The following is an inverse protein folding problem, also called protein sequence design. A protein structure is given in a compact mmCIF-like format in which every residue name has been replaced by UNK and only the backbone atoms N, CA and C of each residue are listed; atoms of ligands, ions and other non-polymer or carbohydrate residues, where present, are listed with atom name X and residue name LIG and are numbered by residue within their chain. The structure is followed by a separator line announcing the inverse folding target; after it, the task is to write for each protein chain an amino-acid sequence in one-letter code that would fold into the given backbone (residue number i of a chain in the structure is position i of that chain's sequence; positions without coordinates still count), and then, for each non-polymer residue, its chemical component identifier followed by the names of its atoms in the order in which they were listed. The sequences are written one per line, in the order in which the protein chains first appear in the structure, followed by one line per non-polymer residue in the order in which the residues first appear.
data_IF_418341837621
#
_entry.id   IF_418341837621
#
_cell.length_a   1.000
_cell.length_b   1.000
_cell.length_c   1.000
_cell.angle_alpha   90.00
_cell.angle_beta   90.00
_cell.angle_gamma   90.00
#
_symmetry.space_group_name_H-M   'P 1'
#
loop_
_entity.id
_entity.type
_entity.pdbx_description
1 polymer ?
#
# COMPACT_ATOMS: atom_id res chain seq x y z
N UNK A 1 9.75 1.18 11.39
CA UNK A 1 9.64 1.19 10.14
C UNK A 1 10.96 0.51 9.89
N UNK A 2 11.92 0.96 9.76
CA UNK A 2 13.25 -0.06 9.29
C UNK A 2 13.27 -1.06 9.92
N UNK A 3 13.05 -0.95 11.29
CA UNK A 3 13.60 -2.59 12.03
C UNK A 3 12.18 -3.08 12.03
N UNK A 4 11.04 -2.59 11.42
CA UNK A 4 9.83 -3.55 11.01
C UNK A 4 9.87 -4.39 9.94
N UNK A 5 10.63 -3.83 8.86
CA UNK A 5 11.15 -4.48 7.63
C UNK A 5 12.24 -5.00 7.92
N UNK A 6 13.33 -4.83 8.81
CA UNK A 6 14.06 -5.87 8.93
C UNK A 6 13.76 -7.05 9.55
N UNK A 7 12.97 -7.21 10.62
CA UNK A 7 11.87 -7.92 10.72
C UNK A 7 11.26 -9.18 10.12
N UNK A 8 10.46 -8.51 8.93
CA UNK A 8 10.00 -8.97 7.91
C UNK A 8 10.81 -10.13 7.14
N UNK A 9 11.98 -9.32 6.43
CA UNK A 9 13.23 -10.11 5.99
C UNK A 9 13.96 -11.09 6.45
N UNK A 10 13.82 -10.94 8.17
CA UNK A 10 14.64 -12.01 8.80
C UNK A 10 13.02 -13.21 9.27
N UNK A 11 11.66 -12.88 8.68
CA UNK A 11 10.85 -14.32 8.43
C UNK A 11 9.93 -13.67 10.05
N UNK A 12 10.07 -12.50 10.81
CA UNK A 12 8.99 -11.70 11.38
C UNK A 12 7.90 -11.36 10.98
N UNK A 13 7.01 -11.00 11.39
CA UNK A 13 6.03 -10.51 10.83
C UNK A 13 5.57 -9.03 11.40
N UNK A 14 5.24 -7.96 10.67
CA UNK A 14 4.37 -6.78 10.86
C UNK A 14 3.52 -6.38 10.48
N UNK A 15 3.05 -4.89 11.69
CA UNK A 15 1.66 -4.13 11.25
C UNK A 15 2.06 -3.36 12.30
N UNK A 16 1.60 -2.39 11.00
CA UNK A 16 1.42 -0.95 11.20
C UNK A 16 0.27 0.20 10.57
N UNK A 17 -0.44 1.03 11.44
CA UNK A 17 -1.51 1.77 10.91
C UNK A 17 -0.65 3.03 10.68
N UNK A 18 -0.66 3.96 9.59
CA UNK A 18 -0.18 5.27 9.67
C UNK A 18 -1.41 6.43 9.57
N UNK A 19 -1.51 7.33 10.43
CA UNK A 19 -2.37 7.75 10.53
C UNK A 19 -2.16 9.35 10.39
N UNK A 20 -3.01 10.04 9.14
CA UNK A 20 -2.67 11.77 9.51
C UNK A 20 -3.84 12.42 8.77
N UNK A 21 -3.90 13.27 9.11
CA UNK A 21 -4.53 14.60 7.70
C UNK A 21 -4.53 14.37 7.00
N UNK A 22 -5.76 14.77 5.52
CA UNK A 22 -6.04 14.78 4.15
C UNK A 22 -4.21 15.64 4.18
N UNK A 23 -3.41 15.56 3.34
CA UNK A 23 -2.32 16.13 2.75
C UNK A 23 -0.86 15.48 3.38
N UNK A 24 -1.09 14.92 4.59
CA UNK A 24 0.43 14.47 6.09
C UNK A 24 0.80 13.80 5.24
N UNK A 25 0.89 13.93 4.01
CA UNK A 25 2.02 13.03 3.43
C UNK A 25 2.03 11.20 3.63
N UNK A 26 0.62 10.70 3.84
CA UNK A 26 0.39 9.41 4.16
C UNK A 26 1.02 7.98 2.66
N UNK A 27 0.85 8.64 1.78
CA UNK A 27 0.90 8.23 0.34
C UNK A 27 2.45 8.16 0.13
N UNK A 28 2.92 9.42 0.25
CA UNK A 28 4.47 9.95 0.26
C UNK A 28 5.09 8.36 0.87
N UNK A 29 4.76 8.48 2.20
CA UNK A 29 5.52 7.55 3.63
C UNK A 29 5.18 6.22 3.17
N UNK A 30 4.11 5.56 2.80
CA UNK A 30 3.90 4.37 2.34
C UNK A 30 4.60 3.72 0.88
N UNK A 31 4.99 5.03 0.22
CA UNK A 31 5.94 5.31 -0.63
C UNK A 31 7.28 4.58 -0.27
N UNK A 32 7.52 5.35 0.49
CA UNK A 32 8.86 5.36 1.09
C UNK A 32 9.46 4.12 1.77
N UNK A 33 8.56 3.46 2.34
CA UNK A 33 8.28 1.93 3.17
C UNK A 33 8.64 0.92 2.21
N UNK A 34 8.09 1.45 0.96
CA UNK A 34 8.04 0.46 -0.36
C UNK A 34 9.13 0.22 -0.91
N UNK A 35 10.02 1.42 -1.36
CA UNK A 35 11.44 1.95 -1.31
C UNK A 35 12.69 1.14 -0.99
N UNK A 36 12.42 1.37 0.72
CA UNK A 36 13.36 0.65 1.66
C UNK A 36 13.09 -0.68 1.46
N UNK A 37 11.83 -1.42 1.36
CA UNK A 37 11.53 -2.75 1.45
C UNK A 37 12.11 -3.31 0.25
N UNK A 38 11.69 -2.66 -1.18
CA UNK A 38 12.99 -3.17 -1.74
C UNK A 38 14.40 -3.55 -1.81
N UNK A 39 14.76 -2.35 -1.40
CA UNK A 39 16.50 -2.53 -0.93
C UNK A 39 16.65 -3.62 -0.03
N UNK A 40 16.06 -3.57 0.72
CA UNK A 40 15.92 -4.77 1.45
C UNK A 40 15.54 -6.17 0.58
N UNK A 41 15.75 -6.10 -0.42
CA UNK A 41 15.18 -7.37 -1.06
C UNK A 41 13.57 -8.31 -0.36
N UNK A 42 12.72 -7.51 -0.20
CA UNK A 42 11.34 -7.61 -0.02
C UNK A 42 10.74 -7.46 -1.51
N UNK A 43 9.54 -8.05 -1.28
CA UNK A 43 8.36 -8.48 -2.67
C UNK A 43 7.57 -7.00 -1.94
N UNK A 44 7.42 -6.09 -2.56
CA UNK A 44 6.25 -5.35 -2.18
C UNK A 44 4.54 -5.72 -2.99
N UNK A 45 3.59 -5.22 -2.53
CA UNK A 45 2.06 -5.33 -2.90
C UNK A 45 1.54 -3.67 -2.02
N UNK A 46 1.07 -3.55 -3.09
CA UNK A 46 0.29 -2.09 -3.00
C UNK A 46 -1.03 -2.39 -3.65
N UNK A 47 -1.82 -1.07 -2.99
CA UNK A 47 -3.58 -0.69 -3.10
C UNK A 47 -4.20 0.27 -2.67
N UNK A 48 -4.66 0.93 -3.57
CA UNK A 48 -6.22 2.13 -2.47
C UNK A 48 -7.40 1.41 -2.37
N UNK A 49 -7.75 1.18 -1.12
CA UNK A 49 -9.15 1.33 -0.90
C UNK A 49 -10.18 1.97 -1.61
N UNK A 50 -11.21 1.30 -1.99
CA UNK A 50 -12.31 2.46 -3.03
C UNK A 50 -13.82 1.35 -2.17
N UNK A 51 -14.64 1.35 -2.97
CA UNK A 51 -15.91 1.20 -2.53
C UNK A 51 -15.84 -0.42 -3.88
N UNK A 52 -15.22 -0.48 -4.63
CA UNK A 52 -14.88 -1.85 -4.87
C UNK A 52 -14.15 -2.73 -4.61
N UNK A 53 -12.70 -2.78 -3.70
CA UNK A 53 -11.97 -2.83 -3.07
C UNK A 53 -11.81 -2.75 -1.52
N UNK A 54 -11.96 -3.40 -0.82
CA UNK A 54 -12.41 -3.72 0.36
C UNK A 54 -11.53 -5.38 0.81
N UNK A 55 -11.09 -5.38 2.41
CA UNK A 55 -10.39 -6.21 3.04
C UNK A 55 -11.77 -7.47 3.30
N UNK A 56 -12.73 -7.16 3.47
CA UNK A 56 -13.87 -8.26 3.29
C UNK A 56 -14.95 -7.56 2.80
N UNK A 57 -15.72 -9.00 2.24
CA UNK A 57 -16.68 -8.88 1.16
C UNK A 57 -17.01 -10.10 0.63
N UNK A 58 -18.44 -10.16 0.06
CA UNK A 58 -18.86 -11.11 -0.62
C UNK A 58 -19.47 -11.21 -1.97
N UNK A 59 -19.20 -10.03 -2.72
CA UNK A 59 -19.50 -9.41 -4.05
C UNK A 59 -18.24 -9.51 -4.90
N UNK A 60 -17.28 -9.83 -4.62
CA UNK A 60 -16.22 -9.92 -5.32
C UNK A 60 -14.62 -8.86 -5.14
N UNK A 61 -15.57 -7.73 -4.24
CA UNK A 61 -14.54 -6.56 -4.02
C UNK A 61 -13.29 -7.01 -2.95
N UNK A 62 -13.30 -8.16 -2.03
CA UNK A 62 -11.83 -8.66 -1.34
C UNK A 62 -10.85 -9.15 -2.76
N UNK A 63 -11.39 -10.08 -3.66
CA UNK A 63 -10.70 -10.47 -4.56
C UNK A 63 -10.22 -9.46 -5.62
N UNK A 64 -10.88 -8.26 -5.70
CA UNK A 64 -10.78 -7.12 -6.36
C UNK A 64 -9.60 -6.54 -5.53
N UNK A 65 -9.71 -6.56 -4.58
CA UNK A 65 -8.46 -5.79 -3.96
C UNK A 65 -6.92 -6.84 -4.40
N UNK A 66 -7.49 -7.93 -4.39
CA UNK A 66 -6.34 -9.19 -4.06
C UNK A 66 -5.30 -8.96 -5.74
N UNK A 67 -6.20 -8.88 -6.53
CA UNK A 67 -6.28 -8.76 -7.97
C UNK A 67 -5.03 -7.67 -8.24
N UNK A 68 -5.67 -6.34 -7.67
CA UNK A 68 -4.85 -4.71 -7.82
C UNK A 68 -3.28 -5.26 -7.02
N UNK A 69 -3.42 -5.66 -5.57
CA UNK A 69 -2.16 -6.04 -5.05
C UNK A 69 -1.55 -7.25 -5.91
N UNK A 70 -1.58 -8.11 -5.98
CA UNK A 70 -0.57 -8.95 -7.38
C UNK A 70 -0.67 -8.05 -8.50
N UNK A 71 -1.30 -7.32 -9.20
CA UNK A 71 -1.00 -6.67 -10.28
C UNK A 71 -0.06 -5.68 -9.45
N UNK A 72 -0.01 -5.11 -8.90
CA UNK A 72 0.89 -4.19 -8.51
C UNK A 72 2.32 -4.87 -7.75
N UNK A 73 2.15 -5.99 -7.55
CA UNK A 73 3.51 -6.59 -7.19
C UNK A 73 4.80 -6.48 -7.91
N UNK A 74 5.81 -6.22 -6.88
CA UNK A 74 6.98 -5.22 -7.36
C UNK A 74 8.14 -6.06 -6.70
N UNK A 75 9.11 -6.08 -7.64
CA UNK A 75 10.27 -6.69 -6.63
C UNK A 75 11.47 -5.15 -7.35
N UNK A 76 12.79 -5.16 -6.42
CA UNK A 76 14.33 -3.89 -6.50
C UNK A 76 14.45 -4.45 -8.09
N UNK A 77 14.15 -4.91 -8.96
CA UNK A 77 14.49 -5.33 -10.24
C UNK A 77 13.30 -4.55 -11.28
N UNK A 78 12.13 -4.72 -11.14
CA UNK A 78 10.93 -4.10 -11.29
C UNK A 78 9.69 -3.79 -10.62
N UNK A 79 10.05 -2.40 -10.12
CA UNK A 79 9.67 -1.58 -9.01
C UNK A 79 8.40 -1.03 -9.29
N UNK A 80 8.09 -1.03 -10.98
CA UNK A 80 6.70 -0.55 -11.15
C UNK A 80 5.68 -1.35 -11.19
N UNK A 81 5.14 -2.78 -10.65
CA UNK A 81 4.59 -3.54 -10.70
C UNK A 81 4.91 -4.56 -12.02
N UNK A 82 3.81 -5.94 -11.46
CA UNK A 82 4.02 -6.71 -12.98
C UNK A 82 4.94 -7.95 -12.33
N UNK A 83 5.51 -7.86 -11.29
CA UNK A 83 6.61 -8.77 -10.61
C UNK A 83 6.57 -10.51 -10.49
N UNK A 84 5.10 -10.71 -10.27
CA UNK A 84 4.55 -12.39 -10.06
C UNK A 84 5.16 -12.85 -11.21
N UNK A 85 5.11 -12.92 -12.35
CA UNK A 85 5.43 -13.76 -13.26
C UNK A 85 7.25 -14.04 -13.28
N UNK A 86 8.21 -13.07 -13.33
CA UNK A 86 9.42 -13.10 -12.19
C UNK A 86 9.58 -14.14 -11.44
N UNK A 87 8.94 -13.40 -10.06
CA UNK A 87 9.20 -14.51 -9.20
C UNK A 87 8.86 -15.37 -9.44
N UNK A 88 8.14 -16.10 -10.02
CA UNK A 88 7.54 -17.83 -10.46
C UNK A 88 8.81 -18.03 -11.22
N UNK A 89 9.40 -17.43 -12.50
CA UNK A 89 10.08 -17.94 -13.04
C UNK A 89 11.32 -18.54 -12.12
N UNK A 90 11.51 -17.11 -11.44
CA UNK A 90 13.34 -16.95 -10.23
C UNK A 90 13.22 -18.53 -9.23
N UNK A 91 11.92 -18.94 -8.92
CA UNK A 91 11.23 -19.85 -8.00
C UNK A 91 11.52 -21.51 -9.43
N UNK A 92 11.43 -21.43 -10.18
CA UNK A 92 11.17 -22.60 -10.99
C UNK A 92 12.46 -22.77 -11.57
N UNK A 93 13.50 -21.70 -12.04
CA UNK A 93 14.54 -21.76 -12.12
C UNK A 93 16.10 -22.58 -11.14
N UNK A 94 15.67 -21.68 -9.77
CA UNK A 94 16.15 -22.54 -8.61
C UNK A 94 15.70 -24.03 -9.00
N UNK A 95 14.52 -24.86 -8.66
CA UNK A 95 14.18 -25.80 -8.44
C UNK A 95 14.75 -27.01 -9.73
N UNK A 96 14.69 -26.33 -11.05
CA UNK A 96 15.42 -27.00 -12.29
C UNK A 96 16.88 -26.73 -11.65
N UNK A 97 17.36 -26.19 -11.67
CA UNK A 97 19.19 -25.91 -11.40
C UNK A 97 19.01 -27.51 -9.90
N UNK A 98 18.28 -27.63 -8.93
CA UNK A 98 18.34 -28.36 -7.90
C UNK A 98 18.00 -29.82 -8.37
N UNK A 99 16.97 -30.08 -9.28
CA UNK A 99 16.44 -30.82 -10.05
C UNK A 99 17.49 -31.90 -10.72
N UNK A 100 18.52 -30.79 -11.48
CA UNK A 100 19.80 -31.49 -12.49
C UNK A 100 20.51 -31.68 -11.20
N UNK A 101 21.25 -31.28 -9.91
CA UNK A 101 21.71 -31.61 -9.15
C UNK A 101 21.43 -33.07 -8.60
N UNK A 102 20.17 -33.36 -8.15
CA UNK A 102 19.96 -34.14 -7.01
C UNK A 102 19.15 -35.59 -8.40
N UNK A 103 19.27 -35.10 -9.73
CA UNK A 103 18.59 -36.74 -10.49
C UNK A 103 17.31 -36.87 -10.37
N UNK A 104 16.20 -35.64 -10.01
CA UNK A 104 15.14 -35.54 -9.85
C UNK A 104 14.58 -34.80 -11.45
N UNK A 105 13.11 -35.03 -11.16
CA UNK A 105 12.08 -34.56 -12.18
C UNK A 105 11.91 -32.92 -11.37
N UNK A 106 12.01 -31.96 -12.65
CA UNK A 106 11.43 -30.32 -11.77
C UNK A 106 10.28 -30.11 -10.97
N UNK A 107 9.24 -30.91 -11.60
CA UNK A 107 8.17 -30.97 -10.60
C UNK A 107 7.92 -32.12 -9.51
N UNK A 108 8.79 -32.66 -9.37
CA UNK A 108 9.21 -33.53 -7.90
C UNK A 108 9.78 -32.85 -7.30
N UNK A 109 10.74 -31.76 -7.45
CA UNK A 109 11.16 -30.76 -6.73
C UNK A 109 10.52 -29.76 -6.07
N UNK A 110 9.80 -28.80 -7.34
CA UNK A 110 8.67 -28.28 -7.09
C UNK A 110 7.56 -28.46 -5.83
N UNK A 111 7.18 -29.66 -6.10
CA UNK A 111 5.94 -30.09 -4.88
C UNK A 111 6.72 -30.40 -3.76
N UNK A 112 8.11 -30.70 -3.87
CA UNK A 112 9.02 -31.08 -2.24
C UNK A 112 9.52 -29.52 -1.71
N UNK A 113 9.77 -28.97 -2.63
CA UNK A 113 9.54 -27.30 -1.64
C UNK A 113 8.43 -27.09 -1.82
N UNK A 114 7.51 -27.14 -2.43
CA UNK A 114 5.99 -26.47 -1.71
C UNK A 114 5.09 -27.19 -0.89
N UNK A 115 5.73 -28.54 -0.34
CA UNK A 115 5.19 -29.09 0.45
C UNK A 115 4.33 -28.80 2.00
N UNK A 116 5.14 -27.69 2.22
CA UNK A 116 4.80 -26.93 3.57
C UNK A 116 4.02 -26.07 3.51
N UNK A 117 3.53 -25.44 2.44
CA UNK A 117 2.55 -24.82 2.32
C UNK A 117 0.73 -25.41 2.18
N UNK A 118 1.21 -26.71 1.36
CA UNK A 118 0.07 -27.71 1.31
C UNK A 118 -1.16 -27.57 2.14
N UNK A 119 -0.56 -27.45 3.76
CA UNK A 119 -1.26 -27.65 5.02
C UNK A 119 -1.75 -25.81 5.24
N UNK A 120 -1.93 -25.22 4.27
CA UNK A 120 -2.14 -23.65 4.35
C UNK A 120 -3.70 -23.73 3.16
N UNK A 121 -4.50 -23.13 3.38
CA UNK A 121 -5.27 -22.45 2.18
C UNK A 121 -5.22 -22.68 1.51
N UNK A 122 -5.44 -22.96 0.53
CA UNK A 122 -5.62 -23.29 -1.53
C UNK A 122 -3.96 -23.41 -1.08
N UNK A 123 -3.55 -24.29 -0.41
CA UNK A 123 -2.13 -25.02 -0.63
C UNK A 123 -1.28 -25.66 -1.65
N UNK A 124 -2.39 -26.83 -1.92
CA UNK A 124 -2.51 -27.85 -2.80
C UNK A 124 -2.71 -27.49 -4.04
N UNK A 125 -3.73 -26.61 -4.34
CA UNK A 125 -3.76 -26.11 -5.64
C UNK A 125 -3.15 -24.93 -6.16
N UNK A 126 -2.60 -24.74 -5.04
CA UNK A 126 -1.03 -23.25 -5.67
C UNK A 126 0.00 -24.41 -6.08
N UNK A 127 0.51 -25.24 -5.50
CA UNK A 127 1.34 -25.81 -6.22
C UNK A 127 0.88 -26.53 -7.40
N UNK A 128 0.13 -26.80 -7.24
CA UNK A 128 -0.36 -27.40 -8.77
C UNK A 128 0.12 -26.53 -10.12
N UNK A 129 -1.00 -24.77 -9.82
CA UNK A 129 -0.57 -23.60 -10.41
C UNK A 129 0.56 -23.69 -11.06
N UNK A 130 1.61 -23.57 -9.83
CA UNK A 130 3.32 -23.19 -10.24
C UNK A 130 3.66 -24.76 -11.06
N UNK A 131 3.27 -26.09 -10.75
CA UNK A 131 3.59 -26.96 -11.64
C UNK A 131 3.28 -26.97 -12.54
N UNK A 132 1.68 -26.57 -13.23
CA UNK A 132 1.61 -26.34 -14.57
C UNK A 132 2.17 -24.82 -15.14
N UNK A 133 2.90 -23.35 -14.33
CA UNK A 133 3.63 -22.72 -14.78
C UNK A 133 4.72 -23.48 -15.63
N UNK A 134 5.81 -24.14 -14.55
CA UNK A 134 6.59 -25.05 -14.73
C UNK A 134 6.65 -26.14 -16.65
N UNK A 135 5.22 -26.84 -16.03
CA UNK A 135 4.99 -27.30 -17.65
C UNK A 135 4.90 -26.43 -18.64
N UNK A 136 4.25 -25.40 -18.77
CA UNK A 136 3.78 -24.50 -19.84
C UNK A 136 5.60 -24.27 -20.09
N UNK A 137 6.45 -23.69 -18.84
CA UNK A 137 7.22 -23.29 -19.70
C UNK A 137 8.09 -24.13 -20.72
N UNK A 138 8.25 -25.01 -19.84
CA UNK A 138 9.15 -26.47 -20.65
C UNK A 138 8.27 -26.80 -22.02
N UNK A 139 6.99 -26.91 -22.27
CA UNK A 139 6.36 -27.09 -23.44
C UNK A 139 6.34 -26.20 -24.35
N UNK A 140 6.92 -24.86 -23.95
CA UNK A 140 6.47 -23.38 -25.05
C UNK A 140 5.48 -23.26 -24.58
N UNK A 141 4.16 -23.74 -24.01
CA UNK A 141 2.76 -23.14 -23.67
C UNK A 141 2.35 -22.21 -22.79
N UNK A 142 2.08 -21.07 -23.80
CA UNK A 142 2.06 -19.92 -23.27
C UNK A 142 0.68 -19.77 -22.85
N UNK A 143 -0.30 -20.15 -23.28
CA UNK A 143 -1.99 -20.13 -22.91
C UNK A 143 -1.98 -20.85 -21.02
N UNK A 144 -0.68 -22.05 -20.73
CA UNK A 144 -1.20 -22.75 -19.94
C UNK A 144 -0.40 -21.61 -18.66
N UNK A 145 0.89 -21.29 -18.89
CA UNK A 145 2.00 -20.25 -18.56
C UNK A 145 0.71 -18.88 -18.00
N UNK A 146 0.20 -18.35 -19.09
CA UNK A 146 -0.90 -17.15 -18.55
C UNK A 146 -1.94 -17.27 -17.89
N UNK A 147 -2.55 -18.58 -17.99
CA UNK A 147 -4.06 -19.23 -17.18
C UNK A 147 -3.26 -19.81 -15.60
N UNK A 148 -2.15 -19.90 -15.43
CA UNK A 148 -1.01 -20.18 -13.99
C UNK A 148 -1.30 -18.65 -13.12
N UNK A 149 -0.52 -17.71 -13.91
CA UNK A 149 -0.36 -16.39 -13.06
C UNK A 149 -1.97 -15.99 -13.19
N UNK A 150 -2.63 -15.83 -14.00
CA UNK A 150 -4.00 -15.21 -13.94
C UNK A 150 -5.14 -15.96 -12.69
N UNK A 151 -4.50 -17.41 -12.08
CA UNK A 151 -4.83 -17.81 -10.95
C UNK A 151 -4.08 -17.23 -10.08
N UNK A 152 -2.94 -16.92 -9.97
CA UNK A 152 -2.24 -16.31 -9.01
C UNK A 152 -2.44 -14.48 -8.71
N UNK A 153 -3.01 -14.11 -9.75
CA UNK A 153 -3.76 -13.09 -9.48
C UNK A 153 -5.30 -12.69 -8.97
N UNK A 154 -5.78 -14.22 -8.64
CA UNK A 154 -6.89 -14.44 -8.56
C UNK A 154 -7.97 -13.80 -9.62
N UNK A 155 -7.67 -13.77 -10.99
CA UNK A 155 -8.25 -13.81 -11.88
C UNK A 155 -9.66 -14.95 -12.71
N UNK A 156 -9.81 -15.66 -12.05
CA UNK A 156 -10.75 -16.04 -12.48
C UNK A 156 -12.05 -16.20 -11.09
N UNK A 157 -12.91 -15.75 -12.24
CA UNK A 157 -14.30 -15.97 -11.26
C UNK A 157 -15.41 -16.93 -11.33
N UNK A 158 -14.88 -18.23 -11.75
CA UNK A 158 -15.71 -20.08 -11.48
C UNK A 158 -14.71 -20.52 -11.30
N UNK A 159 -14.76 -21.78 -10.64
CA UNK A 159 -13.89 -22.83 -10.08
C UNK A 159 -14.05 -23.63 -11.29
N UNK A 160 -15.05 -23.56 -12.46
CA UNK A 160 -15.21 -24.31 -13.57
C UNK A 160 -13.99 -24.26 -14.68
N UNK A 161 -14.04 -22.62 -14.57
CA UNK A 161 -13.13 -22.55 -15.68
C UNK A 161 -11.44 -22.27 -15.07
N UNK A 162 -11.51 -22.65 -13.47
CA UNK A 162 -10.43 -22.48 -12.84
C UNK A 162 -9.43 -23.94 -13.42
N UNK A 163 -10.86 -25.20 -13.30
CA UNK A 163 -10.97 -26.06 -13.19
C UNK A 163 -10.71 -26.75 -15.01
N UNK A 164 -10.79 -26.03 -15.87
CA UNK A 164 -10.96 -26.40 -17.44
C UNK A 164 -9.13 -25.80 -17.77
N UNK A 165 -8.90 -24.64 -17.10
CA UNK A 165 -7.53 -24.04 -17.77
C UNK A 165 -6.25 -25.11 -16.91
N UNK A 166 -6.34 -25.27 -15.54
CA UNK A 166 -5.49 -25.45 -14.88
C UNK A 166 -5.71 -26.92 -14.27
N UNK A 167 -6.89 -27.72 -14.10
CA UNK A 167 -7.25 -28.56 -13.29
C UNK A 167 -7.61 -28.94 -11.70
N UNK A 168 -6.96 -27.71 -11.17
CA UNK A 168 -7.31 -27.12 -10.03
C UNK A 168 -8.94 -27.38 -9.36
N UNK A 169 -9.24 -26.92 -8.09
CA UNK A 169 -10.54 -27.55 -7.77
C UNK A 169 -11.17 -26.36 -6.74
N UNK A 170 -10.18 -25.06 -6.58
CA UNK A 170 -10.43 -23.59 -5.85
C UNK A 170 -9.95 -22.56 -6.69
N UNK A 171 -10.62 -21.62 -6.54
CA UNK A 171 -9.92 -20.29 -6.89
C UNK A 171 -10.08 -19.15 -6.09
N UNK A 172 -9.06 -18.25 -6.30
CA UNK A 172 -9.08 -17.06 -4.78
C UNK A 172 -10.63 -16.41 -4.73
N UNK A 173 -10.74 -16.37 -3.48
CA UNK A 173 -12.64 -15.31 -3.35
C UNK A 173 -12.26 -14.76 -2.23
N UNK A 174 -13.31 -13.76 -1.87
CA UNK A 174 -13.45 -12.97 -1.16
C UNK A 174 -12.76 -13.45 0.08
N UNK A 175 -13.60 -14.53 0.42
CA UNK A 175 -13.13 -14.79 2.10
C UNK A 175 -11.53 -15.98 1.77
N UNK A 176 -11.05 -15.87 0.94
CA UNK A 176 -9.83 -16.65 1.24
C UNK A 176 -8.70 -15.42 0.93
N UNK A 177 -8.48 -14.50 0.50
CA UNK A 177 -8.13 -13.75 0.48
C UNK A 177 -6.60 -13.09 0.59
N UNK A 178 -7.20 -13.01 2.61
CA UNK A 178 -5.88 -13.23 3.52
C UNK A 178 -4.98 -14.15 3.77
N UNK A 179 -5.94 -15.71 3.55
CA UNK A 179 -4.68 -16.63 3.97
C UNK A 179 -4.30 -16.57 2.51
N UNK A 180 -4.23 -16.39 1.35
CA UNK A 180 -3.79 -16.04 0.32
C UNK A 180 -2.61 -15.06 0.17
N UNK A 181 -2.54 -14.05 1.10
CA UNK A 181 -1.70 -13.29 1.12
C UNK A 181 -0.62 -13.60 1.89
N UNK A 182 -0.79 -15.12 3.06
CA UNK A 182 0.00 -15.62 3.53
C UNK A 182 0.75 -16.47 3.02
N UNK A 183 0.07 -16.84 1.83
CA UNK A 183 0.70 -17.95 1.50
C UNK A 183 1.60 -17.63 0.73
N UNK A 184 1.19 -16.46 -0.64
CA UNK A 184 2.26 -15.33 -1.48
C UNK A 184 3.15 -15.64 -0.45
N UNK A 185 3.41 -14.49 0.53
CA UNK A 185 4.65 -14.30 1.29
C UNK A 185 5.21 -15.22 1.63
N UNK A 186 5.06 -16.64 1.80
CA UNK A 186 5.87 -18.11 1.95
C UNK A 186 6.64 -18.24 0.47
N UNK A 187 5.86 -17.88 0.07
CA UNK A 187 6.09 -18.58 -1.29
C UNK A 187 6.86 -17.84 -1.78
N UNK A 188 6.71 -16.08 -1.55
CA UNK A 188 8.12 -15.46 -2.03
C UNK A 188 9.39 -15.52 -1.54
N UNK A 189 9.57 -15.92 0.03
CA UNK A 189 10.52 -16.00 0.49
C UNK A 189 11.05 -17.66 -0.15
N UNK A 190 10.42 -18.57 -0.42
CA UNK A 190 10.82 -19.63 -1.71
C UNK A 190 11.59 -19.43 -2.36
N UNK A 191 11.16 -18.29 -3.41
CA UNK A 191 11.55 -17.89 -4.40
C UNK A 191 12.78 -16.97 -4.16
N UNK A 192 13.28 -16.91 -2.78
CA UNK A 192 14.56 -16.23 -2.78
C UNK A 192 14.79 -14.91 -2.15
N UNK A 193 13.49 -14.20 -1.94
CA UNK A 193 13.01 -13.19 -1.23
C UNK A 193 12.83 -12.94 0.36
N UNK A 194 13.07 -11.80 0.70
CA UNK A 194 13.05 -11.68 2.31
C UNK A 194 12.17 -12.22 2.69
N UNK A 195 10.91 -11.67 2.33
CA UNK A 195 9.60 -11.87 2.99
C UNK A 195 8.63 -10.70 1.72
N UNK A 196 7.43 -10.75 2.51
CA UNK A 196 6.33 -9.71 1.25
C UNK A 196 5.50 -8.47 2.24
N UNK A 197 6.10 -7.34 1.59
CA UNK A 197 5.32 -6.08 2.44
C UNK A 197 4.17 -5.50 1.65
N UNK A 198 3.16 -5.73 2.10
CA UNK A 198 1.61 -4.78 1.95
C UNK A 198 1.67 -3.81 2.33
N UNK A 199 1.00 -2.90 1.26
CA UNK A 199 0.80 -0.98 1.85
C UNK A 199 -0.26 -1.05 1.12
N UNK A 200 -1.66 -0.65 2.16
CA UNK A 200 -2.92 -0.31 1.80
C UNK A 200 -2.87 1.31 2.48
N UNK A 201 -3.53 2.32 1.15
CA UNK A 201 -3.82 3.48 1.33
C UNK A 201 -4.88 3.58 1.71
N UNK A 202 -5.95 4.83 1.61
CA UNK A 202 -6.87 4.91 1.68
C UNK A 202 -8.22 4.76 2.67
N UNK A 203 -7.76 3.88 3.53
CA UNK A 203 -8.79 3.27 4.40
C UNK A 203 -10.14 3.79 5.41
N UNK A 204 -9.88 5.07 4.91
CA UNK A 204 -10.79 6.24 5.34
C UNK A 204 -12.09 5.34 4.40
N UNK A 205 -11.99 4.76 3.36
CA UNK A 205 -13.29 4.52 2.54
C UNK A 205 -13.81 3.54 3.19
N UNK A 206 -13.24 2.66 4.07
CA UNK A 206 -13.99 1.32 4.74
C UNK A 206 -14.74 2.27 6.38
N UNK A 207 -14.76 3.37 6.60
CA UNK A 207 -15.35 4.06 7.80
C UNK A 207 -16.36 5.04 6.46
N UNK A 208 -16.14 4.85 5.47
CA UNK A 208 -17.39 5.50 4.44
C UNK A 208 -18.90 5.04 4.58
N UNK A 209 -18.11 3.54 4.68
CA UNK A 209 -19.14 2.22 4.55
C UNK A 209 -20.35 2.73 5.00
N UNK A 210 -21.73 3.15 4.68
CA UNK A 210 -22.73 3.44 5.30
C UNK A 210 -23.21 2.05 6.17
N UNK A 211 -23.51 0.73 5.44
CA UNK A 211 -23.65 -0.60 5.90
C UNK A 211 -22.73 -1.17 7.45
N UNK A 212 -23.56 -1.05 8.56
CA UNK A 212 -22.62 -1.41 9.54
C UNK A 212 -21.82 -2.52 9.87
N UNK A 213 -22.72 -3.34 9.54
CA UNK A 213 -22.41 -4.95 9.12
C UNK A 213 -20.74 -5.16 8.15
N UNK A 214 -21.53 -4.76 6.90
CA UNK A 214 -19.88 -4.59 6.58
C UNK A 214 -18.82 -3.59 6.83
N UNK A 215 -18.78 -2.87 7.48
CA UNK A 215 -17.53 -1.64 8.33
C UNK A 215 -17.35 -2.93 8.95
N UNK A 216 -18.08 -3.70 10.03
CA UNK A 216 -17.64 -4.40 11.08
C UNK A 216 -16.77 -5.55 10.86
N UNK A 217 -17.03 -6.31 9.87
CA UNK A 217 -16.36 -7.45 8.67
C UNK A 217 -15.64 -7.10 8.43
N UNK A 218 -14.76 -5.79 8.04
CA UNK A 218 -13.50 -5.12 7.61
C UNK A 218 -13.15 -4.86 8.71
N UNK A 219 -13.10 -4.62 10.08
CA UNK A 219 -12.76 -4.44 10.77
C UNK A 219 -12.41 -5.37 11.74
N UNK A 220 -12.94 -6.38 11.87
CA UNK A 220 -13.02 -8.10 12.33
C UNK A 220 -11.44 -8.21 11.31
N UNK A 221 -11.49 -8.04 9.92
CA UNK A 221 -10.78 -8.42 9.10
C UNK A 221 -9.49 -7.97 9.77
N UNK A 222 -9.40 -6.54 9.65
CA UNK A 222 -8.21 -5.69 10.37
C UNK A 222 -7.38 -6.24 11.41
N UNK A 223 -8.33 -6.73 12.43
CA UNK A 223 -7.87 -7.65 13.71
C UNK A 223 -7.04 -8.59 13.73
N UNK A 224 -8.01 -9.45 12.82
CA UNK A 224 -7.41 -11.23 12.27
C UNK A 224 -5.95 -10.07 11.97
N UNK A 225 -5.47 -9.73 10.99
CA UNK A 225 -4.42 -9.28 10.27
C UNK A 225 -3.02 -8.98 11.19
N UNK A 226 -3.99 -8.00 12.16
CA UNK A 226 -3.25 -7.49 13.32
C UNK A 226 -2.86 -8.78 14.46
N UNK A 227 -3.54 -9.67 14.96
CA UNK A 227 -3.38 -10.65 16.09
C UNK A 227 -2.79 -11.12 15.03
N UNK A 228 -2.76 -12.16 14.15
CA UNK A 228 -1.27 -12.92 13.35
C UNK A 228 -0.15 -12.76 13.35
N UNK A 229 -0.05 -10.82 12.78
CA UNK A 229 1.21 -10.46 12.86
C UNK A 229 1.70 -9.91 14.58
N UNK A 230 0.77 -10.25 15.32
CA UNK A 230 1.71 -10.18 16.91
C UNK A 230 1.78 -11.62 17.44
N UNK A 231 1.39 -12.85 16.66
CA UNK A 231 1.48 -13.83 17.58
C UNK A 231 2.16 -14.85 16.64
N UNK A 232 2.79 -14.04 15.12
CA UNK A 232 3.97 -15.02 14.21
C UNK A 232 3.47 -15.83 13.54
N UNK A 233 1.65 -15.58 13.50
CA UNK A 233 1.28 -17.15 12.04
C UNK A 233 1.16 -16.36 10.70
N UNK A 234 1.83 -15.28 10.80
CA UNK A 234 2.50 -14.51 9.53
C UNK A 234 3.50 -14.26 9.03
N UNK A 235 4.52 -14.94 9.16
CA UNK A 235 5.82 -15.46 9.38
C UNK A 235 6.06 -14.74 7.69
N UNK A 236 7.09 -13.53 7.40
CA UNK A 236 7.14 -13.11 6.24
C UNK A 236 6.49 -12.12 5.72
N UNK A 237 5.63 -11.68 6.44
CA UNK A 237 4.04 -10.62 5.89
C UNK A 237 4.65 -9.50 7.10
N UNK A 238 4.84 -8.39 6.40
CA UNK A 238 4.31 -6.61 6.50
C UNK A 238 3.20 -6.28 6.40
N UNK A 239 2.46 -5.33 7.41
CA UNK A 239 1.51 -4.54 6.58
C UNK A 239 1.61 -2.90 7.43
N UNK A 240 1.46 -2.13 6.23
CA UNK A 240 1.42 -0.78 6.64
C UNK A 240 -0.08 -0.41 6.03
N UNK A 241 -0.86 -0.06 6.93
CA UNK A 241 -2.35 0.64 6.62
C UNK A 241 -1.96 2.15 6.61
N UNK A 242 -2.42 2.85 5.38
CA UNK A 242 -2.70 4.53 6.11
C UNK A 242 -4.04 5.04 5.67
N UNK A 243 -4.31 5.24 7.01
CA UNK A 243 -5.79 6.01 7.34
C UNK A 243 -5.44 7.56 7.77
N UNK A 244 -6.95 8.14 8.03
CA UNK A 244 -7.20 9.25 8.40
C UNK A 244 -7.30 9.02 9.67
N UNK A 245 -7.37 10.19 10.50
CA UNK A 245 -7.62 10.38 12.05
C UNK A 245 -8.90 10.23 13.02
N UNK A 246 -10.05 10.25 11.89
CA UNK A 246 -11.54 10.16 12.09
C UNK A 246 -11.29 8.49 11.80
N UNK A 247 -11.08 7.87 11.27
CA UNK A 247 -10.81 6.42 10.92
C UNK A 247 -10.31 5.34 12.05
N UNK A 248 -9.57 6.36 12.41
CA UNK A 248 -9.05 5.46 13.67
C UNK A 248 -9.41 5.75 14.98
N UNK A 249 -10.02 7.11 15.12
CA UNK A 249 -10.99 7.42 16.71
C UNK A 249 -11.47 7.61 17.14
N UNK A 250 -12.82 7.67 15.62
CA UNK A 250 -14.01 7.83 16.11
C UNK A 250 -14.63 6.50 16.73
N UNK A 251 -15.13 6.44 18.18
CA UNK A 251 -15.50 5.67 18.83
C UNK A 251 -17.03 5.26 18.58
N UNK A 252 -17.75 6.02 17.52
CA UNK A 252 -18.91 5.15 16.55
C UNK A 252 -19.12 4.11 15.91
N UNK A 253 -18.14 4.82 14.30
CA UNK A 253 -17.70 4.56 13.51
C UNK A 253 -16.40 3.99 12.68
N UNK A 254 -15.57 4.74 13.64
CA UNK A 254 -14.22 4.42 13.32
C UNK A 254 -13.50 3.04 14.18
N UNK A 255 -12.14 2.77 13.59
CA UNK A 255 -11.68 1.16 14.24
C UNK A 255 -11.68 1.53 16.17
N UNK A 256 -11.95 2.60 16.39
CA UNK A 256 -12.33 2.87 18.12
C UNK A 256 -13.84 3.00 18.41
N UNK A 257 -14.32 2.13 17.86
CA UNK A 257 -15.54 1.63 17.90
C UNK A 257 -15.47 0.18 18.14
N UNK A 258 -14.44 -0.52 17.69
CA UNK A 258 -14.35 -2.15 17.97
C UNK A 258 -13.13 -1.79 19.09
N UNK A 259 -14.27 -2.40 20.30
CA UNK A 259 -12.97 -2.66 21.63
C UNK A 259 -11.89 -3.29 21.37
N UNK A 260 -11.76 -4.85 20.44
CA UNK A 260 -10.67 -5.16 20.37
C UNK A 260 -9.61 -4.37 19.51
N UNK A 261 -9.68 -3.52 18.53
CA UNK A 261 -9.24 -3.19 17.98
C UNK A 261 -8.59 -1.89 18.68
N UNK A 262 -9.27 -1.05 19.32
CA UNK A 262 -8.84 0.08 20.22
C UNK A 262 -7.80 -0.31 21.07
N UNK A 263 -8.39 -1.91 22.16
CA UNK A 263 -7.39 -2.10 23.45
C UNK A 263 -5.86 -1.96 22.54
N UNK A 264 -5.90 -2.60 21.03
CA UNK A 264 -4.26 -2.82 20.50
C UNK A 264 -3.73 -1.74 19.89
N UNK A 265 -4.55 -0.99 19.80
CA UNK A 265 -3.99 0.40 18.42
C UNK A 265 -3.83 1.82 19.61
N UNK A 266 -4.58 1.70 21.06
CA UNK A 266 -4.56 2.71 22.06
C UNK A 266 -2.77 3.18 21.84
N UNK A 267 -3.00 4.25 22.20
CA UNK A 267 -1.58 4.36 22.68
C UNK A 267 -1.34 4.33 24.15
N UNK A 268 0.40 4.39 23.67
CA UNK A 268 0.95 4.31 25.35
C UNK A 268 0.86 5.25 26.23
N UNK A 269 -0.11 5.63 27.28
CA UNK A 269 -0.42 6.63 28.72
C UNK A 269 1.23 7.39 28.38
N UNK A 270 2.13 6.62 28.77
CA UNK A 270 3.14 7.50 29.05
C UNK A 270 4.12 8.43 27.81
N UNK A 271 3.27 8.26 26.31
CA UNK A 271 3.48 8.47 25.36
C UNK A 271 2.79 10.56 25.31
N UNK A 272 3.08 10.95 26.47
CA UNK A 272 2.66 12.38 26.61
C UNK A 272 3.74 13.47 26.42
N UNK A 273 3.35 14.82 26.71
CA UNK A 273 4.33 16.00 26.89
C UNK A 273 5.62 15.98 25.85
N UNK A 274 5.28 15.62 24.96
CA UNK A 274 6.31 15.63 23.42
C UNK A 274 7.63 14.16 23.75
N UNK A 275 7.23 13.54 24.44
CA UNK A 275 7.58 11.94 24.13
C UNK A 275 6.69 11.07 22.59
N UNK A 276 7.17 10.85 22.28
CA UNK A 276 6.60 9.80 21.08
C UNK A 276 7.57 8.67 20.99
N UNK A 277 5.91 7.52 21.11
CA UNK A 277 6.78 5.87 21.24
C UNK A 277 6.20 5.29 19.58
N UNK A 278 6.99 5.24 18.91
CA UNK A 278 7.32 4.50 17.74
C UNK A 278 7.50 3.49 17.96
N UNK A 279 7.26 2.51 18.87
CA UNK A 279 7.13 1.09 19.29
C UNK A 279 5.72 0.21 18.67
N UNK A 280 4.50 1.39 19.18
CA UNK A 280 3.27 0.60 19.24
C UNK A 280 2.84 0.87 17.07
N UNK A 281 1.77 -0.05 17.56
CA UNK A 281 1.29 -0.28 16.01
C UNK A 281 0.59 1.08 15.15
N UNK A 282 0.36 1.89 15.52
CA UNK A 282 0.00 3.31 15.23
C UNK A 282 1.03 4.60 14.84
N UNK A 283 1.18 4.85 13.71
CA UNK A 283 2.23 5.84 13.64
C UNK A 283 1.45 7.12 12.96
N UNK A 284 1.75 8.25 13.64
CA UNK A 284 1.24 9.60 13.34
C UNK A 284 1.60 10.14 12.68
N UNK A 285 1.39 11.12 11.81
CA UNK A 285 2.00 12.09 10.94
C UNK A 285 1.35 12.99 11.21
N UNK A 286 2.42 13.58 11.96
CA UNK A 286 2.09 15.27 12.05
C UNK A 286 1.96 16.27 11.07
N UNK A 287 0.83 17.00 10.80
CA UNK A 287 1.08 18.17 9.69
C UNK A 287 2.81 18.68 9.66
N UNK A 288 2.63 19.59 8.00
CA UNK A 288 4.37 19.83 8.07
C UNK A 288 4.08 21.37 8.94
N UNK A 289 5.41 21.48 9.60
CA UNK A 289 5.47 22.75 10.59
C UNK A 289 5.79 23.93 9.36
N UNK A 290 5.64 25.17 9.23
CA UNK A 290 6.71 26.52 8.37
C UNK A 290 7.81 26.00 8.53
N UNK A 291 8.44 25.50 8.96
CA UNK A 291 10.01 25.19 9.48
C UNK A 291 10.25 23.35 8.17
N UNK A 292 9.53 22.47 8.61
CA UNK A 292 9.51 21.39 8.04
C UNK A 292 9.31 21.77 6.41
N UNK A 293 8.18 22.51 6.15
CA UNK A 293 8.24 23.04 4.68
C UNK A 293 8.89 23.85 4.45
N UNK A 294 9.59 24.95 5.03
CA UNK A 294 10.75 25.22 4.24
C UNK A 294 11.76 24.51 3.98
N UNK A 295 12.00 23.83 4.64
CA UNK A 295 13.09 22.65 4.38
C UNK A 295 12.62 21.59 3.07
N UNK A 296 11.43 21.48 3.24
CA UNK A 296 10.61 20.38 1.77
C UNK A 296 11.55 21.74 0.60
N UNK A 297 10.71 22.90 0.76
CA UNK A 297 10.96 23.33 -0.58
C UNK A 297 12.11 23.60 -0.97
N UNK A 298 13.33 23.62 0.16
CA UNK A 298 14.44 23.93 -0.18
C UNK A 298 15.54 22.45 -0.68
N UNK A 299 15.32 21.26 -0.36
CA UNK A 299 15.60 19.73 -0.69
C UNK A 299 14.50 19.97 -2.41
N UNK A 300 13.12 20.04 -2.82
CA UNK A 300 12.95 20.18 -4.16
C UNK A 300 13.48 21.23 -4.68
N UNK A 301 14.20 22.66 -4.41
CA UNK A 301 15.17 23.27 -5.40
C UNK A 301 16.01 22.71 -5.46
N UNK A 302 17.02 21.96 -4.75
CA UNK A 302 17.93 20.96 -4.89
C UNK A 302 17.95 20.16 -5.68
N UNK A 303 16.98 19.30 -5.88
CA UNK A 303 16.83 18.16 -6.25
C UNK A 303 16.74 18.68 -7.76
N UNK A 304 16.26 19.52 -7.77
CA UNK A 304 15.34 20.21 -9.18
C UNK A 304 16.81 20.82 -10.11
N UNK A 305 17.75 20.64 -8.99
CA UNK A 305 19.43 21.26 -9.69
C UNK A 305 20.20 20.44 -9.56
N UNK A 306 19.84 18.65 -10.13
CA UNK A 306 20.18 17.58 -9.86
C UNK A 306 20.91 17.26 -8.57
N UNK A 307 20.75 17.61 -7.65
CA UNK A 307 21.89 17.70 -6.46
C UNK A 307 23.02 18.85 -6.23
N UNK A 308 22.85 19.30 -7.11
CA UNK A 308 23.84 20.71 -7.32
C UNK A 308 23.37 22.15 -6.72
N UNK A 309 23.44 22.51 -5.31
CA UNK A 309 23.01 23.77 -4.84
C UNK A 309 23.53 24.98 -5.73
N UNK A 310 24.25 24.71 -6.24
CA UNK A 310 25.33 26.03 -7.12
C UNK A 310 24.52 26.50 -8.30
N UNK A 311 23.71 25.12 -9.08
CA UNK A 311 22.91 24.95 -10.19
C UNK A 311 21.18 25.69 -9.81
N UNK A 312 21.25 26.14 -8.61
CA UNK A 312 19.86 26.00 -8.30
C UNK A 312 18.94 27.54 -9.38
N UNK A 313 18.07 27.38 -9.81
CA UNK A 313 17.56 28.34 -10.66
C UNK A 313 16.92 29.22 -9.54
N UNK A 314 16.12 28.98 -8.77
CA UNK A 314 16.24 30.22 -7.03
C UNK A 314 16.97 30.29 -6.07
N UNK A 315 17.42 31.56 -5.49
CA UNK A 315 18.32 31.79 -4.62
C UNK A 315 17.10 31.25 -3.23
N UNK A 316 18.05 30.68 -2.40
CA UNK A 316 17.51 30.68 -0.88
C UNK A 316 16.84 31.42 -0.05
N UNK A 317 16.87 32.67 -0.55
CA UNK A 317 16.06 33.85 -0.33
C UNK A 317 14.29 33.81 -0.91
N UNK A 318 14.29 33.46 -2.04
CA UNK A 318 12.79 33.17 -2.87
C UNK A 318 12.17 32.15 -1.65
N UNK A 319 12.67 31.18 -1.01
CA UNK A 319 12.23 30.14 -0.55
C UNK A 319 11.07 30.86 0.59
N UNK A 320 11.25 32.43 1.60
CA UNK A 320 10.46 32.56 2.26
C UNK A 320 9.48 33.29 1.72
N UNK A 321 9.81 33.92 0.53
CA UNK A 321 9.15 35.23 -0.06
C UNK A 321 7.56 34.12 -0.55
N UNK A 322 7.99 33.41 -1.65
CA UNK A 322 6.83 32.19 -1.80
C UNK A 322 5.91 31.88 -0.81
N UNK A 323 6.88 31.27 0.53
CA UNK A 323 5.92 30.71 1.62
C UNK A 323 4.94 32.05 2.11
N UNK A 324 5.83 33.38 2.09
CA UNK A 324 4.46 34.26 2.55
C UNK A 324 3.70 35.13 1.82
N UNK A 325 3.73 34.77 0.37
CA UNK A 325 2.94 34.75 -0.66
C UNK A 325 1.98 33.82 -0.39
N UNK A 326 1.61 32.37 -0.12
CA UNK A 326 1.01 31.01 -0.18
C UNK A 326 0.27 31.97 1.30
N UNK A 327 0.96 31.94 2.14
CA UNK A 327 0.54 32.18 3.51
C UNK A 327 -0.77 33.62 3.25
N UNK A 328 -0.19 34.61 2.77
CA UNK A 328 -1.09 35.76 2.47
C UNK A 328 -2.06 35.46 1.60
N UNK A 329 -2.54 34.68 0.73
CA UNK A 329 -3.47 34.09 -0.36
C UNK A 329 -4.05 32.94 0.43
N UNK A 330 -3.43 31.78 1.38
CA UNK A 330 -4.22 30.93 1.59
C UNK A 330 -4.21 30.54 3.11
N UNK A 331 -4.43 31.81 3.90
CA UNK A 331 -3.95 31.40 5.34
C UNK A 331 -3.67 30.84 6.03
N UNK A 332 -3.62 29.96 7.23
CA UNK A 332 -3.06 28.52 7.80
C UNK A 332 -3.41 27.30 7.12
N UNK A 333 -4.17 27.70 5.51
CA UNK A 333 -4.11 26.59 5.22
C UNK A 333 -3.35 25.56 4.07
N UNK A 334 -2.32 26.38 3.85
CA UNK A 334 -1.07 25.73 2.71
C UNK A 334 -0.43 24.71 3.52
N UNK A 335 -0.43 24.73 4.85
CA UNK A 335 0.03 23.78 5.68
C UNK A 335 -0.84 22.71 5.58
N UNK A 336 -2.28 22.93 5.10
CA UNK A 336 -3.20 21.37 4.94
C UNK A 336 -3.24 21.22 3.88
N UNK A 337 -2.77 21.82 3.11
CA UNK A 337 -2.66 21.54 1.56
C UNK A 337 -0.85 21.14 0.74
N UNK A 338 -0.26 20.78 1.50
CA UNK A 338 0.96 20.73 1.06
C UNK A 338 1.19 20.34 -0.24
N UNK A 339 0.19 19.56 -0.83
CA UNK A 339 0.37 19.16 -2.39
C UNK A 339 0.12 20.31 -3.43
N UNK A 340 -0.80 21.12 -3.27
CA UNK A 340 -0.94 22.23 -4.11
C UNK A 340 0.24 22.93 -4.15
N UNK A 341 0.85 23.71 -3.08
CA UNK A 341 1.61 24.56 -2.54
C UNK A 341 3.20 24.09 -3.48
N UNK A 342 3.33 22.97 -3.18
CA UNK A 342 4.45 21.95 -4.18
C UNK A 342 4.43 21.83 -5.51
N UNK A 343 3.14 21.65 -5.89
CA UNK A 343 2.71 21.72 -7.48
C UNK A 343 3.19 23.13 -7.75
N UNK A 344 2.40 23.90 -7.69
CA UNK A 344 2.89 25.35 -7.47
C UNK A 344 4.44 25.92 -7.31
N UNK A 345 5.07 25.53 -6.48
CA UNK A 345 6.40 25.61 -6.45
C UNK A 345 7.32 24.90 -7.14
N UNK A 346 7.05 23.53 -7.99
CA UNK A 346 8.01 23.23 -9.27
C UNK A 346 7.49 23.73 -10.16
N UNK A 347 5.89 23.90 -10.87
CA UNK A 347 5.59 24.75 -11.69
C UNK A 347 6.70 26.67 -11.93
N UNK A 348 6.49 26.65 -10.38
CA UNK A 348 7.94 27.90 -11.03
C UNK A 348 8.77 27.71 -11.42
N UNK A 349 9.47 27.13 -10.75
CA UNK A 349 10.65 26.41 -11.25
C UNK A 349 10.74 25.69 -12.51
N UNK A 350 9.86 24.97 -12.66
CA UNK A 350 10.11 24.67 -14.68
C UNK A 350 9.91 26.07 -15.46
N UNK A 351 9.14 26.92 -15.23
CA UNK A 351 9.09 27.91 -15.55
C UNK A 351 10.42 28.85 -15.78
N UNK A 352 11.01 29.15 -14.66
CA UNK A 352 12.26 29.94 -14.53
C UNK A 352 13.42 29.27 -15.11
N UNK A 353 13.49 28.25 -15.39
CA UNK A 353 14.05 26.86 -16.14
C UNK A 353 14.70 27.25 -17.33
N UNK A 354 12.83 27.74 -18.04
CA UNK A 354 12.80 27.82 -19.29
C UNK A 354 12.98 29.22 -19.99
N UNK A 355 12.76 30.39 -18.80
CA UNK A 355 13.05 31.32 -19.15
C UNK A 355 13.54 32.23 -17.69
N UNK A 356 15.50 32.17 -18.63
CA UNK A 356 16.46 32.66 -17.47
C UNK A 356 16.58 34.00 -17.62
N UNK A 357 16.19 35.10 -17.85
CA UNK A 357 15.89 36.38 -17.78
C UNK A 357 14.74 36.50 -16.96
N UNK A 358 13.33 35.66 -16.34
CA UNK A 358 11.99 36.45 -16.06
C UNK A 358 12.63 36.87 -14.36
N UNK A 359 11.98 37.52 -13.60
CA UNK A 359 12.50 37.70 -12.11
C UNK A 359 11.01 37.05 -11.41
N UNK A 360 11.69 35.67 -10.99
CA UNK A 360 10.84 35.33 -10.15
C UNK A 360 10.10 36.19 -8.74
N UNK A 361 10.80 37.19 -8.40
CA UNK A 361 9.43 38.04 -7.66
C UNK A 361 8.41 38.32 -8.35
N UNK A 362 8.60 39.04 -9.72
CA UNK A 362 7.08 39.26 -10.33
C UNK A 362 6.37 37.85 -10.23
N UNK A 363 7.11 36.38 -11.05
CA UNK A 363 6.09 35.75 -11.23
C UNK A 363 5.36 35.15 -9.35
N UNK A 364 6.02 35.61 -8.69
CA UNK A 364 5.43 34.71 -7.19
C UNK A 364 4.61 35.78 -6.73
N UNK A 365 4.40 37.06 -7.65
CA UNK A 365 3.37 38.06 -7.45
C UNK A 365 2.39 37.59 -8.39
N UNK A 366 2.43 37.01 -9.30
CA UNK A 366 0.92 36.92 -9.98
C UNK A 366 0.93 35.52 -10.02
N UNK A 367 1.34 34.49 -8.66
CA UNK A 367 0.76 33.34 -8.83
C UNK A 367 -0.34 33.00 -8.20
N UNK A 368 -1.79 32.21 -8.76
CA UNK A 368 -2.58 32.07 -8.34
C UNK A 368 -2.73 30.66 -7.95
N UNK A 369 -2.61 30.54 -6.63
CA UNK A 369 -2.63 29.38 -5.48
C UNK A 369 -4.44 28.89 -5.45
N UNK A 370 -4.99 27.89 -6.14
CA UNK A 370 -6.04 27.69 -5.94
C UNK A 370 -6.21 27.24 -4.29
N UNK A 371 -7.47 27.40 -3.66
CA UNK A 371 -7.85 26.39 -2.22
C UNK A 371 -7.79 25.11 -2.86
N UNK A 372 -7.05 24.23 -2.72
CA UNK A 372 -7.97 22.91 -2.57
C UNK A 372 -8.77 22.59 -1.46
N UNK A 373 -10.22 21.81 -1.48
CA UNK A 373 -10.85 21.82 -1.41
C UNK A 373 -10.83 20.30 -0.54
N UNK A 374 -9.68 19.56 -0.67
CA UNK A 374 -8.78 18.34 -0.84
C UNK A 374 -9.30 17.41 0.87
N UNK A 375 -10.15 16.53 0.49
CA UNK A 375 -10.97 16.08 1.30
C UNK A 375 -12.49 16.69 2.17
N UNK A 376 -12.96 17.93 2.38
CA UNK A 376 -14.03 18.11 2.82
C UNK A 376 -15.20 17.36 2.26
N UNK A 377 -15.33 17.38 1.18
CA UNK A 377 -16.21 16.91 0.27
C UNK A 377 -16.53 15.22 0.45
N UNK A 378 -14.82 14.77 1.18
CA UNK A 378 -14.94 13.23 0.72
C UNK A 378 -15.68 12.32 2.45
N UNK A 379 -15.35 13.63 3.22
CA UNK A 379 -15.89 13.56 4.89
C UNK A 379 -17.20 13.61 4.72
N UNK A 380 -18.15 14.05 4.36
CA UNK A 380 -19.31 14.58 3.75
C UNK A 380 -20.02 13.41 3.85
N UNK A 381 -20.58 12.45 4.38
CA UNK A 381 -21.48 11.63 4.55
C UNK A 381 -22.87 12.00 4.08
N UNK A 382 -23.33 11.49 3.05
CA UNK A 382 -24.78 12.12 2.21
C UNK A 382 -25.55 11.80 3.59
N UNK A 383 -25.96 13.22 4.52
CA UNK A 383 -26.98 12.64 5.84
C UNK A 383 -27.88 12.23 5.16
N UNK A 384 -29.17 11.92 6.01
CA UNK A 384 -30.54 10.98 5.75
C UNK A 384 -31.46 12.10 5.72
N UNK A 385 -31.07 13.49 5.16
CA UNK A 385 -31.82 14.89 4.82
C UNK A 385 -33.41 15.12 3.85
N UNK A 386 -32.58 13.90 2.52
CA UNK A 386 -33.75 13.44 1.48
C UNK A 386 -35.10 13.18 1.92
N UNK A 387 -35.28 12.47 3.32
CA UNK A 387 -36.51 11.34 3.19
C UNK A 387 -37.52 12.16 4.32
N UNK A 388 -37.42 13.50 4.84
CA UNK A 388 -37.96 13.90 6.03
C UNK A 388 -38.89 15.31 5.31
N UNK A 389 -39.21 15.18 4.42
CA UNK A 389 -40.30 15.84 3.29
C UNK A 389 -41.46 15.58 2.80
N UNK A 390 -41.92 14.55 3.28
CA UNK A 390 -42.95 14.22 2.61
C UNK A 390 -43.75 14.67 3.80
N UNK A 391 -44.44 15.60 3.66
CA UNK A 391 -45.94 16.47 4.29
C UNK A 391 -47.25 15.86 3.21
N UNK A 392 -47.80 14.41 4.35
CA UNK A 392 -49.10 14.64 3.72
C UNK A 392 -50.15 15.79 3.34
N UNK A 393 -50.55 15.93 2.41
CA UNK A 393 -51.79 16.91 2.34
C UNK A 393 -52.74 16.15 1.88
#
# INVERSE_FOLDING_TARGET
MIQDIGRVADGGSSFRVVVGEYGAGKTFFLNLVRAIALEKKLVTVHADLNPDRRLHASGGQARSLYAELAKNMSTRTKPDGGALAGIVEKFIGQAKTEAKASGRTSEEVIRLQLNHLTEMVNGYDFADVIAAYCRGFDEGNEQLKGDAIRWLRGEFSTKTDARAALGVRTIIDDASVYDQLKLMARFVKLAGYGGMMVCLDELVNLYKLANVQARNSNYEQILRILNDSLQGSAEGLGFVLGGTPEFLLDTKRGLYSYTALQSRLAENTFATNGFVDYTGPVIRLASLTPEDFYVLLDKIRIVHAFGDATKAILPQEAIPAFMAHCAMRLGDTYFRTPRTTITAFINLLAVLEQNPSADWRQLIGTLEVEKDTGGVADVATEGDDELASFRLG
#
